data_IF_865872532576
#
_entry.id   IF_865872532576
#
_cell.length_a   1.000
_cell.length_b   1.000
_cell.length_c   1.000
_cell.angle_alpha   90.00
_cell.angle_beta   90.00
_cell.angle_gamma   90.00
#
_symmetry.space_group_name_H-M   'P 1'
#
loop_
_entity.id
_entity.type
_entity.pdbx_description
1 polymer ?
#
# COMPACT_ATOMS: atom_id res chain seq x y z
N UNK A 1 -6.32 6.17 23.79
CA UNK A 1 -5.76 4.91 23.41
C UNK A 1 -6.51 3.51 22.75
N UNK A 2 -6.78 3.30 21.56
CA UNK A 2 -7.68 2.60 20.87
C UNK A 2 -6.74 1.45 20.85
N UNK A 3 -6.69 0.10 21.61
CA UNK A 3 -6.47 -0.75 21.32
C UNK A 3 -7.34 -1.48 20.24
N UNK A 4 -6.30 -1.58 19.58
CA UNK A 4 -7.08 -2.45 18.24
C UNK A 4 -5.81 -3.42 17.86
N UNK A 5 -6.25 -4.55 18.33
CA UNK A 5 -5.85 -5.71 17.98
C UNK A 5 -5.49 -6.29 16.64
N UNK A 6 -6.22 -5.65 15.75
CA UNK A 6 -6.29 -6.07 14.56
C UNK A 6 -6.10 -4.32 13.55
N UNK A 7 -5.58 -4.99 12.46
CA UNK A 7 -5.15 -3.85 11.43
C UNK A 7 -4.83 -4.48 10.30
N UNK A 8 -5.45 -3.54 9.09
CA UNK A 8 -5.48 -3.85 7.81
C UNK A 8 -4.05 -3.11 7.17
N UNK A 9 -3.88 -4.18 6.43
CA UNK A 9 -2.68 -3.93 5.66
C UNK A 9 -3.56 -3.75 3.60
N UNK A 10 -3.69 -1.96 3.07
CA UNK A 10 -4.26 -2.30 2.16
C UNK A 10 -2.92 -1.85 1.40
N UNK A 11 -2.66 -2.93 0.04
CA UNK A 11 -1.83 -3.08 -0.51
C UNK A 11 -2.39 -2.79 -2.24
N UNK A 12 -1.81 -1.65 -2.93
CA UNK A 12 -2.23 -1.28 -3.91
C UNK A 12 -1.50 -1.88 -5.25
N UNK A 13 -2.41 -1.87 -6.21
CA UNK A 13 -1.63 -2.41 -7.54
C UNK A 13 -0.34 -1.25 -7.74
N UNK A 14 -0.26 -1.78 -9.80
CA UNK A 14 0.96 -0.80 -10.34
C UNK A 14 1.09 -0.04 -10.19
N UNK A 15 -0.15 0.92 -9.88
CA UNK A 15 -0.60 2.20 -10.05
C UNK A 15 -0.05 3.11 -8.52
N UNK A 16 0.60 2.58 -7.67
CA UNK A 16 0.82 3.37 -6.34
C UNK A 16 -0.26 3.84 -5.79
N UNK A 17 -0.44 4.63 -4.75
CA UNK A 17 -1.67 4.69 -3.49
C UNK A 17 -2.49 6.25 -4.30
N UNK A 18 -3.10 5.58 -5.00
CA UNK A 18 -4.12 6.85 -6.21
C UNK A 18 -5.57 6.73 -5.39
N UNK A 19 -6.33 7.61 -5.95
CA UNK A 19 -7.65 8.45 -4.99
C UNK A 19 -8.48 6.95 -5.28
N UNK A 20 -8.03 5.88 -5.59
CA UNK A 20 -9.47 4.87 -5.65
C UNK A 20 -8.35 4.06 -4.15
N UNK A 21 -7.13 4.16 -4.15
CA UNK A 21 -6.60 3.63 -2.87
C UNK A 21 -6.98 4.84 -1.75
N UNK A 22 -6.91 5.90 -1.70
CA UNK A 22 -7.34 6.68 -0.49
C UNK A 22 -8.76 6.63 -0.21
N UNK A 23 -9.76 6.38 -1.13
CA UNK A 23 -11.29 6.30 -1.13
C UNK A 23 -11.39 4.95 -0.39
N UNK A 24 -10.77 3.84 -0.69
CA UNK A 24 -10.71 2.44 -0.16
C UNK A 24 -10.41 3.00 1.12
N UNK A 25 -9.23 3.47 1.73
CA UNK A 25 -8.81 3.30 3.17
C UNK A 25 -9.54 4.46 3.59
N UNK A 26 -10.55 5.16 3.03
CA UNK A 26 -11.73 6.14 4.15
C UNK A 26 -12.81 5.17 4.29
N UNK A 27 -13.33 4.45 2.94
CA UNK A 27 -14.62 3.19 3.83
C UNK A 27 -13.73 2.52 4.80
N UNK A 28 -13.04 2.00 4.92
CA UNK A 28 -12.30 0.53 5.49
C UNK A 28 -12.15 1.38 7.08
N UNK A 29 -11.36 2.55 6.88
CA UNK A 29 -11.72 3.34 8.22
C UNK A 29 -12.85 3.33 9.32
N UNK A 30 -14.08 3.34 8.28
CA UNK A 30 -15.41 3.39 9.02
C UNK A 30 -15.14 2.19 9.86
N UNK A 31 -14.55 0.49 9.84
CA UNK A 31 -14.93 0.07 10.77
C UNK A 31 -14.39 0.21 11.93
N UNK A 32 -13.83 1.33 12.37
CA UNK A 32 -13.08 1.26 13.40
C UNK A 32 -11.88 0.42 13.91
N UNK A 33 -10.80 -0.13 12.64
CA UNK A 33 -9.23 -0.81 12.73
C UNK A 33 -8.55 -0.02 11.98
N UNK A 34 -7.54 -0.10 12.53
CA UNK A 34 -6.34 1.11 12.04
C UNK A 34 -5.94 0.12 10.85
N UNK A 35 -5.98 1.11 9.56
CA UNK A 35 -5.79 0.76 8.07
C UNK A 35 -4.38 1.21 7.95
N UNK A 36 -3.84 0.76 7.29
CA UNK A 36 -2.28 0.97 6.60
C UNK A 36 -2.32 0.66 5.60
N UNK A 37 -1.75 2.03 4.44
CA UNK A 37 -1.76 1.79 2.53
C UNK A 37 -0.27 2.30 2.46
N UNK A 38 0.66 1.11 2.63
CA UNK A 38 1.98 1.37 2.24
C UNK A 38 2.46 1.59 0.91
N UNK A 39 2.88 2.96 0.81
CA UNK A 39 2.96 3.29 -0.94
C UNK A 39 4.35 2.17 -1.35
N UNK A 40 4.64 1.42 -2.24
CA UNK A 40 5.41 0.05 -2.87
C UNK A 40 6.44 0.76 -4.03
N UNK A 41 5.72 2.23 -4.44
CA UNK A 41 6.59 2.76 -5.26
C UNK A 41 7.37 3.74 -4.48
N UNK A 42 8.69 3.65 -4.84
CA UNK A 42 9.98 4.21 -4.30
C UNK A 42 9.64 5.76 -5.20
N UNK A 43 8.29 6.63 -5.45
CA UNK A 43 8.07 7.82 -5.57
C UNK A 43 6.41 8.11 -4.81
N UNK A 44 6.51 9.17 -4.72
CA UNK A 44 5.63 9.88 -4.05
C UNK A 44 4.11 10.16 -4.99
N UNK A 45 4.15 10.62 -6.37
CA UNK A 45 3.37 10.38 -7.22
C UNK A 45 2.84 8.86 -7.94
N UNK A 46 1.54 8.52 -7.89
CA UNK A 46 0.90 7.46 -8.15
C UNK A 46 0.97 8.03 -9.90
N UNK A 47 0.79 6.38 -10.95
CA UNK A 47 0.60 6.66 -11.99
C UNK A 47 -0.83 6.91 -12.23
N UNK A 48 -1.16 7.19 -13.09
CA UNK A 48 -2.79 7.32 -13.83
C UNK A 48 -2.77 6.13 -14.52
N UNK A 49 -4.12 5.86 -14.99
CA UNK A 49 -4.08 4.81 -16.08
C UNK A 49 -3.66 5.30 -17.46
N UNK A 50 -3.92 6.05 -17.55
CA UNK A 50 -3.32 6.37 -19.26
C UNK A 50 -1.27 6.15 -19.25
N UNK A 51 -0.72 5.76 -17.73
CA UNK A 51 0.51 5.51 -17.51
C UNK A 51 0.79 3.83 -17.58
N UNK A 52 -0.29 2.94 -17.96
CA UNK A 52 -0.27 1.62 -17.41
C UNK A 52 1.23 1.33 -18.00
N UNK A 53 1.78 1.10 -19.12
CA UNK A 53 3.35 0.74 -19.82
C UNK A 53 4.42 1.21 -18.78
N UNK A 54 4.32 2.80 -18.45
CA UNK A 54 5.16 3.15 -17.20
C UNK A 54 5.47 2.46 -15.91
N UNK A 55 3.62 2.11 -15.34
CA UNK A 55 3.20 1.48 -14.27
C UNK A 55 4.14 0.39 -14.37
N UNK A 56 4.09 -0.70 -15.34
CA UNK A 56 4.00 -2.03 -15.26
C UNK A 56 5.54 -2.42 -15.23
N UNK A 57 6.26 -1.07 -16.14
CA UNK A 57 7.74 -1.73 -16.12
C UNK A 57 8.59 -1.08 -14.81
N UNK A 58 7.99 -0.24 -14.31
CA UNK A 58 8.57 0.56 -12.83
C UNK A 58 8.23 -0.93 -11.74
N UNK A 59 6.75 -1.72 -11.72
CA UNK A 59 6.40 -3.05 -11.25
C UNK A 59 7.87 -3.84 -11.37
N UNK A 60 7.96 -4.08 -12.62
CA UNK A 60 8.89 -5.46 -12.86
C UNK A 60 10.45 -4.91 -12.95
N UNK A 61 10.64 -4.01 -13.21
CA UNK A 61 12.25 -3.90 -12.84
C UNK A 61 13.12 -2.72 -11.40
N UNK A 62 11.62 -2.49 -10.72
CA UNK A 62 11.79 -1.80 -9.68
C UNK A 62 11.59 -2.32 -8.49
N UNK A 63 10.14 -2.89 -8.05
CA UNK A 63 9.72 -3.29 -7.29
C UNK A 63 9.38 -4.85 -7.16
N UNK A 64 8.60 -5.79 -8.86
CA UNK A 64 8.77 -7.06 -8.43
C UNK A 64 8.03 -7.69 -6.88
N UNK A 65 7.73 -8.64 -7.06
CA UNK A 65 7.78 -9.62 -5.93
C UNK A 65 8.82 -9.88 -4.84
N UNK A 66 9.78 -9.84 -5.34
CA UNK A 66 10.57 -10.42 -4.14
C UNK A 66 10.98 -9.21 -3.35
N UNK A 67 11.15 -7.67 -3.56
CA UNK A 67 10.77 -6.58 -2.80
C UNK A 67 9.73 -6.34 -2.17
N UNK A 68 8.42 -6.41 -3.39
CA UNK A 68 7.37 -6.05 -2.51
C UNK A 68 6.81 -6.80 -1.27
N UNK A 69 7.29 -8.44 -0.88
CA UNK A 69 7.26 -8.85 -0.19
C UNK A 69 8.23 -8.20 0.74
N UNK A 70 9.20 -8.11 0.67
CA UNK A 70 10.37 -7.68 2.00
C UNK A 70 9.45 -6.12 2.72
N UNK A 71 9.32 -5.00 1.32
CA UNK A 71 8.81 -4.06 2.13
C UNK A 71 6.97 -4.55 3.42
N UNK A 72 5.97 -5.38 2.51
CA UNK A 72 4.81 -5.57 2.97
C UNK A 72 5.37 -6.08 4.67
N UNK A 73 6.11 -7.17 4.53
CA UNK A 73 6.47 -7.83 5.67
C UNK A 73 7.46 -6.79 6.77
N UNK A 74 7.95 -5.83 5.88
CA UNK A 74 8.67 -4.82 7.15
C UNK A 74 7.46 -3.99 7.81
N UNK A 75 6.41 -3.47 6.86
CA UNK A 75 4.93 -3.18 7.76
C UNK A 75 4.93 -3.80 8.55
N UNK A 76 4.33 -5.20 8.40
CA UNK A 76 3.77 -5.73 9.31
C UNK A 76 4.69 -6.39 10.43
N UNK A 77 5.91 -6.30 10.58
CA UNK A 77 6.32 -6.61 11.70
C UNK A 77 6.92 -4.81 12.38
N UNK A 78 6.55 -4.36 11.55
CA UNK A 78 6.71 -2.79 12.67
C UNK A 78 5.20 -2.52 13.07
N UNK A 79 4.34 -3.11 12.80
CA UNK A 79 3.11 -3.11 13.25
C UNK A 79 2.53 -4.20 14.60
N UNK A 80 3.43 -5.05 14.70
CA UNK A 80 3.60 -6.17 15.70
C UNK A 80 4.09 -5.79 16.63
N UNK A 81 5.06 -4.68 16.85
CA UNK A 81 6.01 -4.50 17.79
C UNK A 81 5.43 -2.76 18.71
N UNK A 82 3.96 -2.97 17.96
CA UNK A 82 3.16 -1.45 18.58
C UNK A 82 2.32 -2.39 19.71
#
# INVERSE_FOLDING_TARGET
MKNHNMAIVLVHEIYGVNEHMKYMKEILSKLGIDIICPNLLHKEIPYSYSEEEFAYENFTQNVGFEKGVQQINQVIAELKQQ
#
